data_IF_428944075381
#
_entry.id   IF_428944075381
#
_cell.length_a   1.000
_cell.length_b   1.000
_cell.length_c   1.000
_cell.angle_alpha   90.00
_cell.angle_beta   90.00
_cell.angle_gamma   90.00
#
_symmetry.space_group_name_H-M   'P 1'
#
loop_
_entity.id
_entity.type
_entity.pdbx_description
1 polymer ?
#
# COMPACT_ATOMS: atom_id res chain seq x y z
N UNK A 1 -7.68 10.96 -10.73
CA UNK A 1 -8.11 9.62 -10.53
C UNK A 1 -8.68 9.50 -9.32
N UNK A 2 -9.81 9.19 -8.96
CA UNK A 2 -10.30 8.65 -7.18
C UNK A 2 -9.27 7.92 -6.42
N UNK A 3 -8.99 8.48 -5.18
CA UNK A 3 -8.27 7.57 -4.73
C UNK A 3 -9.04 6.13 -4.42
N UNK A 4 -8.55 4.86 -4.45
CA UNK A 4 -8.63 3.82 -4.31
C UNK A 4 -8.47 3.66 -2.68
N UNK A 5 -9.42 3.34 -1.84
CA UNK A 5 -9.50 2.76 -0.68
C UNK A 5 -9.24 1.04 -0.71
N UNK A 6 -8.35 0.63 -0.72
CA UNK A 6 -8.18 -0.48 0.15
C UNK A 6 -8.11 -0.96 1.46
N UNK A 7 -9.57 -0.95 1.11
CA UNK A 7 -10.00 -1.81 2.69
C UNK A 7 -9.24 -3.14 3.13
N UNK A 8 -9.09 -3.67 4.26
CA UNK A 8 -8.57 -4.78 4.75
C UNK A 8 -9.44 -5.99 4.11
N UNK A 9 -10.71 -5.25 4.77
CA UNK A 9 -11.46 -6.75 3.92
C UNK A 9 -11.52 -6.98 2.63
N UNK A 10 -11.48 -5.98 1.52
CA UNK A 10 -11.22 -5.92 0.07
C UNK A 10 -10.29 -6.82 -0.31
N UNK A 11 -8.96 -6.92 0.58
CA UNK A 11 -7.62 -7.44 0.76
C UNK A 11 -8.07 -9.05 0.71
N UNK A 12 -8.42 -9.28 1.99
CA UNK A 12 -8.44 -10.22 2.41
C UNK A 12 -10.02 -11.32 1.75
N UNK A 13 -10.85 -10.72 1.13
CA UNK A 13 -11.64 -10.88 0.29
C UNK A 13 -11.09 -11.46 -1.49
N UNK A 14 -10.15 -10.76 -1.54
CA UNK A 14 -9.48 -10.90 -2.83
C UNK A 14 -8.69 -12.04 -2.25
N UNK A 15 -7.83 -12.23 -1.91
CA UNK A 15 -6.49 -13.41 -1.24
C UNK A 15 -7.38 -14.24 -1.36
N UNK A 16 -8.19 -14.50 -0.27
CA UNK A 16 -9.18 -16.57 -0.12
C UNK A 16 -9.84 -16.51 -1.75
N UNK A 17 -10.40 -15.60 -2.27
CA UNK A 17 -10.85 -16.40 -3.24
C UNK A 17 -9.72 -17.21 -4.21
N UNK A 18 -8.47 -16.47 -4.75
CA UNK A 18 -7.33 -16.97 -5.06
C UNK A 18 -6.99 -18.16 -4.42
N UNK A 19 -6.78 -18.18 -2.81
CA UNK A 19 -6.47 -19.37 -2.48
C UNK A 19 -7.56 -20.71 -2.67
N UNK A 20 -8.88 -20.15 -2.51
CA UNK A 20 -10.23 -21.14 -2.76
C UNK A 20 -9.57 -22.31 -4.40
N UNK A 21 -9.45 -20.96 -5.49
CA UNK A 21 -8.89 -21.80 -7.03
C UNK A 21 -7.97 -22.68 -6.91
N UNK A 22 -6.38 -21.69 -6.33
CA UNK A 22 -4.92 -22.62 -5.95
C UNK A 22 -4.44 -22.39 -4.66
N UNK A 23 -4.35 -23.44 -3.82
CA UNK A 23 -4.20 -23.50 -2.15
C UNK A 23 -2.98 -22.89 -2.58
N UNK A 24 -2.06 -23.43 -3.18
CA UNK A 24 -0.34 -23.19 -3.30
C UNK A 24 -0.10 -21.66 -2.59
N UNK A 25 -1.58 -20.78 -3.19
CA UNK A 25 -1.29 -19.42 -3.12
C UNK A 25 -1.06 -18.83 -1.76
N UNK A 26 -1.99 -19.50 -0.70
CA UNK A 26 -1.68 -19.56 0.73
C UNK A 26 -0.14 -18.91 1.48
N UNK A 27 0.64 -19.56 0.51
CA UNK A 27 1.63 -20.60 1.15
C UNK A 27 2.82 -19.21 0.27
N UNK A 28 2.41 -18.87 -1.09
CA UNK A 28 3.05 -18.40 -1.68
C UNK A 28 2.67 -16.68 -2.43
N UNK A 29 2.88 -16.12 -1.94
CA UNK A 29 2.95 -14.31 -1.96
C UNK A 29 3.43 -14.30 -3.62
N UNK A 30 4.07 -14.39 -4.42
CA UNK A 30 4.03 -14.14 -5.56
C UNK A 30 3.84 -14.82 -6.07
N UNK A 31 2.69 -16.31 -6.00
CA UNK A 31 1.58 -16.56 -6.75
C UNK A 31 0.68 -16.00 -6.29
N UNK A 32 0.28 -15.76 -5.57
CA UNK A 32 -0.71 -14.95 -5.14
C UNK A 32 -1.10 -13.54 -6.31
N UNK A 33 0.17 -12.51 -6.36
CA UNK A 33 0.36 -11.85 -7.23
C UNK A 33 0.60 -12.06 -8.33
N UNK A 34 1.13 -12.99 -9.13
CA UNK A 34 0.81 -13.22 -10.34
C UNK A 34 -0.16 -13.56 -10.92
N UNK A 35 -1.52 -14.17 -10.18
CA UNK A 35 -3.06 -14.10 -10.10
C UNK A 35 -3.56 -12.69 -10.41
N UNK A 36 -3.01 -12.03 -9.47
CA UNK A 36 -3.67 -10.25 -9.71
C UNK A 36 -3.26 -10.05 -10.90
N UNK A 37 -2.22 -10.43 -11.57
CA UNK A 37 -1.19 -10.06 -12.86
C UNK A 37 -2.29 -9.82 -13.57
N UNK A 38 -2.63 -11.32 -13.48
CA UNK A 38 -3.34 -12.64 -14.94
C UNK A 38 -4.79 -11.87 -14.58
N UNK A 39 -5.20 -11.76 -13.59
CA UNK A 39 -7.17 -10.89 -13.22
C UNK A 39 -7.00 -10.10 -13.74
N UNK A 40 -6.08 -8.83 -13.98
CA UNK A 40 -5.75 -7.59 -14.58
C UNK A 40 -5.83 -7.44 -16.01
N UNK A 41 -4.57 -8.78 -16.41
CA UNK A 41 -4.56 -8.68 -17.97
C UNK A 41 -5.82 -9.15 -18.28
N UNK A 42 -6.38 -10.08 -18.42
CA UNK A 42 -7.75 -10.60 -18.65
C UNK A 42 -8.61 -9.90 -18.76
N UNK A 43 -9.33 -9.07 -17.58
CA UNK A 43 -9.80 -8.08 -17.62
C UNK A 43 -9.61 -6.90 -19.00
N UNK A 44 -8.79 -6.57 -18.74
CA UNK A 44 -8.42 -5.27 -19.85
C UNK A 44 -8.19 -5.94 -21.49
N UNK A 45 -7.86 -7.24 -21.12
CA UNK A 45 -7.86 -8.15 -22.80
C UNK A 45 -9.25 -8.13 -23.34
N UNK A 46 -9.97 -8.74 -22.25
CA UNK A 46 -11.64 -8.85 -22.71
C UNK A 46 -12.61 -7.30 -23.40
N UNK A 47 -11.40 -6.33 -22.89
CA UNK A 47 -12.72 -5.18 -23.03
C UNK A 47 -12.33 -4.62 -24.93
N UNK A 48 -13.79 -4.05 -25.19
CA UNK A 48 -13.33 -3.65 -26.78
C UNK A 48 -12.77 -2.60 -26.95
N UNK A 49 -11.54 -2.21 -26.73
CA UNK A 49 -10.50 -1.33 -27.15
C UNK A 49 -9.39 -1.72 -27.81
N UNK A 50 -8.81 -0.33 -28.48
CA UNK A 50 -7.80 -0.63 -29.62
C UNK A 50 -6.85 -1.04 -28.71
N UNK A 51 -5.94 -1.68 -29.34
CA UNK A 51 -4.64 -2.55 -28.39
C UNK A 51 -3.67 -1.23 -28.12
N UNK A 52 -3.45 -0.59 -28.74
CA UNK A 52 -2.88 0.91 -28.51
C UNK A 52 -3.39 1.33 -26.92
N UNK A 53 -4.54 1.43 -26.75
CA UNK A 53 -4.96 1.96 -25.53
C UNK A 53 -5.27 1.06 -24.73
N UNK A 54 -4.98 -0.04 -24.76
CA UNK A 54 -5.03 -1.18 -23.59
C UNK A 54 -3.57 -1.00 -23.23
N UNK A 55 -2.66 -0.83 -24.31
CA UNK A 55 -0.83 -0.80 -23.70
C UNK A 55 -1.10 0.29 -23.14
N UNK A 56 -1.39 1.09 -23.38
CA UNK A 56 -1.41 3.22 -22.34
C UNK A 56 -2.10 2.62 -21.22
N UNK A 57 -3.13 2.26 -21.11
CA UNK A 57 -3.47 1.67 -19.76
C UNK A 57 -2.91 0.66 -18.76
N UNK A 58 -2.26 -0.22 -19.63
CA UNK A 58 -1.47 -1.02 -18.58
C UNK A 58 -0.32 -0.38 -18.02
N UNK A 59 0.23 0.38 -19.04
CA UNK A 59 1.47 1.38 -18.92
C UNK A 59 1.12 2.28 -17.27
N UNK A 60 -0.09 2.97 -17.09
CA UNK A 60 -0.80 3.42 -16.25
C UNK A 60 -0.90 2.96 -15.04
N UNK A 61 -1.39 1.56 -15.21
CA UNK A 61 -1.70 0.96 -14.24
C UNK A 61 -0.54 0.43 -13.38
N UNK A 62 0.96 0.38 -14.45
CA UNK A 62 2.15 -0.43 -13.78
C UNK A 62 2.32 0.75 -13.23
N UNK A 63 2.41 2.25 -12.78
CA UNK A 63 3.19 3.35 -12.31
C UNK A 63 1.78 3.55 -11.24
N UNK A 64 0.87 3.30 -11.12
CA UNK A 64 0.10 3.34 -10.25
C UNK A 64 0.23 2.02 -9.02
N UNK A 65 0.16 1.04 -9.83
CA UNK A 65 0.63 -0.31 -8.74
C UNK A 65 2.30 0.37 -7.68
N UNK A 66 3.04 0.45 -8.45
CA UNK A 66 4.07 1.08 -7.36
C UNK A 66 3.86 2.16 -6.72
N UNK A 67 3.27 3.49 -6.90
CA UNK A 67 2.88 4.51 -6.20
C UNK A 67 2.17 3.84 -5.02
N UNK A 68 1.32 2.92 -5.17
CA UNK A 68 0.55 2.39 -4.17
C UNK A 68 1.37 1.09 -3.26
N UNK A 69 2.32 0.59 -3.26
CA UNK A 69 3.58 0.01 -2.79
C UNK A 69 4.17 0.84 -2.09
N UNK A 70 4.75 1.71 -2.90
CA UNK A 70 5.55 2.99 -2.07
C UNK A 70 5.15 3.11 -0.83
N UNK A 71 3.79 3.63 -1.09
CA UNK A 71 2.82 4.73 0.15
C UNK A 71 2.09 3.63 0.98
N UNK A 72 2.21 2.47 0.96
CA UNK A 72 1.83 1.44 1.99
C UNK A 72 3.48 0.85 2.37
N UNK A 73 4.06 0.95 1.59
CA UNK A 73 6.16 0.66 2.37
C UNK A 73 5.86 1.95 3.53
N UNK A 74 5.83 3.46 3.46
CA UNK A 74 5.90 4.42 3.48
C UNK A 74 4.97 4.18 5.22
N UNK A 75 3.56 3.99 5.07
CA UNK A 75 2.81 3.36 6.35
C UNK A 75 3.21 2.41 7.22
N UNK A 76 4.02 1.47 6.57
CA UNK A 76 4.72 0.17 7.63
C UNK A 76 5.65 0.62 8.04
N UNK A 77 6.04 1.34 7.35
CA UNK A 77 7.72 2.30 8.47
C UNK A 77 7.74 2.76 9.72
N UNK A 78 7.68 2.15 10.86
CA UNK A 78 7.57 2.86 12.61
C UNK A 78 8.12 4.56 12.31
N UNK A 79 7.60 5.48 12.38
CA UNK A 79 8.06 6.78 12.57
C UNK A 79 9.27 6.52 13.39
N UNK A 80 10.09 7.26 12.62
CA UNK A 80 11.46 7.61 13.73
C UNK A 80 11.07 8.33 15.10
N UNK A 81 11.07 7.58 16.36
CA UNK A 81 11.72 7.73 17.54
C UNK A 81 11.91 8.67 17.74
N UNK A 82 11.40 10.38 17.69
CA UNK A 82 11.71 11.40 18.12
C UNK A 82 12.75 10.66 19.53
N UNK A 83 13.83 10.55 19.19
CA UNK A 83 14.76 10.40 20.49
C UNK A 83 14.54 11.94 21.35
N UNK A 84 14.45 11.42 22.80
CA UNK A 84 14.12 12.79 23.23
C UNK A 84 15.58 13.21 23.45
N UNK A 85 15.62 14.47 23.30
CA UNK A 85 17.03 15.36 23.83
C UNK A 85 17.29 14.80 25.12
N UNK A 86 17.93 14.32 25.35
CA UNK A 86 18.82 13.94 26.52
C UNK A 86 19.52 15.55 26.71
N UNK A 87 18.78 16.62 26.77
CA UNK A 87 19.72 18.27 27.63
C UNK A 87 19.13 17.74 28.78
N UNK A 88 20.07 17.70 29.78
CA UNK A 88 19.69 18.33 31.26
C UNK A 88 19.62 20.18 30.93
N UNK A 89 18.45 20.14 31.56
CA UNK A 89 18.13 21.26 32.21
C UNK A 89 16.82 21.44 33.12
N UNK A 90 16.51 21.05 33.82
CA UNK A 90 15.59 21.01 34.97
C UNK A 90 15.83 22.35 35.43
N UNK A 91 15.73 23.20 34.69
CA UNK A 91 15.91 24.85 35.42
C UNK A 91 14.50 25.23 36.01
N UNK A 92 14.71 25.09 37.14
CA UNK A 92 13.29 24.96 38.29
C UNK A 92 12.82 26.70 37.86
N UNK A 93 12.00 27.43 37.03
CA UNK A 93 12.38 28.57 37.41
C UNK A 93 10.72 29.00 39.10
N UNK A 94 11.53 30.03 39.64
CA UNK A 94 10.99 30.31 40.69
C UNK A 94 10.52 32.11 40.72
N UNK A 95 9.34 32.13 40.83
CA UNK A 95 8.88 33.56 40.44
C UNK A 95 9.48 34.42 41.39
N UNK A 96 10.00 36.13 41.40
CA UNK A 96 10.80 36.49 42.08
C UNK A 96 9.22 37.53 43.79
N UNK A 97 8.94 36.91 44.42
CA UNK A 97 7.90 37.33 45.33
C UNK A 97 7.96 38.65 45.47
N UNK A 98 6.76 39.56 45.52
CA UNK A 98 6.01 40.53 45.20
C UNK A 98 6.59 40.89 46.74
N UNK A 99 6.97 42.14 46.68
CA UNK A 99 7.21 42.91 48.04
C UNK A 99 6.40 44.16 47.82
#
# INVERSE_FOLDING_TARGET
MSEIKLSPQLFEDVQQAVIQHDAEAAEDVGLLLQYLGAVTGYLLGSQQFERAHKDAFLQELSGFTQHVMDDTDKKMQPAPQSQPLAGNAMGYWEPPAKG
#
